data_IF_258043141564
#
_entry.id   IF_258043141564
#
_cell.length_a   1.000
_cell.length_b   1.000
_cell.length_c   1.000
_cell.angle_alpha   90.00
_cell.angle_beta   90.00
_cell.angle_gamma   90.00
#
_symmetry.space_group_name_H-M   'P 1'
#
loop_
_entity.id
_entity.type
_entity.pdbx_description
1 polymer ?
#
# COMPACT_ATOMS: atom_id res chain seq x y z
N UNK A 1 -34.25 -49.52 -0.84
CA UNK A 1 -32.95 -49.29 -0.97
C UNK A 1 -33.15 -47.81 -1.49
N UNK A 2 -34.28 -46.68 -0.34
CA UNK A 2 -34.00 -45.20 -0.65
C UNK A 2 -33.60 -44.71 0.98
N UNK A 3 -34.13 -45.66 2.11
CA UNK A 3 -33.87 -45.21 2.91
C UNK A 3 -32.09 -44.79 3.46
N UNK A 4 -31.66 -46.03 2.93
CA UNK A 4 -30.10 -45.87 3.21
C UNK A 4 -29.27 -44.38 2.45
N UNK A 5 -29.97 -43.95 1.15
CA UNK A 5 -29.76 -42.30 0.23
C UNK A 5 -30.15 -41.44 1.48
N UNK A 6 -30.93 -41.60 1.76
CA UNK A 6 -31.39 -40.02 2.62
C UNK A 6 -30.70 -40.09 3.82
N UNK A 7 -30.65 -41.41 4.65
CA UNK A 7 -29.56 -41.08 5.81
C UNK A 7 -28.14 -40.90 5.51
N UNK A 8 -27.90 -41.03 4.54
CA UNK A 8 -26.06 -40.58 3.85
C UNK A 8 -26.34 -39.22 3.58
N UNK A 9 -27.58 -38.63 3.04
CA UNK A 9 -27.87 -37.37 2.59
C UNK A 9 -28.33 -35.92 3.50
N UNK A 10 -28.72 -36.80 5.24
CA UNK A 10 -29.20 -36.27 6.16
C UNK A 10 -27.69 -36.09 7.08
N UNK A 11 -26.69 -37.16 7.04
CA UNK A 11 -25.13 -37.01 7.51
C UNK A 11 -24.54 -36.13 6.66
N UNK A 12 -24.72 -35.77 5.75
CA UNK A 12 -23.69 -35.15 4.84
C UNK A 12 -24.21 -33.54 4.84
N UNK A 13 -25.34 -33.33 5.02
CA UNK A 13 -25.86 -32.34 5.07
C UNK A 13 -25.70 -31.47 6.75
N UNK A 14 -25.49 -32.48 8.09
CA UNK A 14 -25.02 -32.14 9.16
C UNK A 14 -23.40 -31.96 9.00
N UNK A 15 -22.87 -31.84 8.63
CA UNK A 15 -21.35 -31.95 8.27
C UNK A 15 -20.99 -30.29 7.46
N UNK A 16 -21.89 -29.72 6.97
CA UNK A 16 -22.09 -28.47 6.46
C UNK A 16 -22.29 -27.60 8.14
N UNK A 17 -21.27 -27.50 8.40
CA UNK A 17 -20.51 -26.38 9.37
C UNK A 17 -21.09 -25.20 9.05
N UNK A 18 -22.25 -24.22 9.05
CA UNK A 18 -21.97 -22.51 8.61
C UNK A 18 -21.26 -22.45 8.88
N UNK A 19 -20.18 -21.80 7.28
CA UNK A 19 -19.02 -20.72 7.46
C UNK A 19 -19.38 -19.34 8.37
N UNK A 20 -18.91 -19.21 9.68
CA UNK A 20 -19.65 -18.12 10.17
C UNK A 20 -18.59 -17.02 9.36
N UNK A 21 -19.60 -16.43 8.97
CA UNK A 21 -18.74 -15.24 7.87
C UNK A 21 -17.39 -14.25 9.24
N UNK A 22 -16.48 -14.64 9.16
CA UNK A 22 -15.42 -14.04 9.72
C UNK A 22 -15.51 -12.83 9.38
N UNK A 23 -15.83 -11.64 10.00
CA UNK A 23 -16.39 -10.25 9.90
C UNK A 23 -14.73 -10.36 9.99
N UNK A 24 -14.22 -9.42 9.03
CA UNK A 24 -12.94 -9.23 8.81
C UNK A 24 -12.01 -8.21 10.20
N UNK A 25 -13.32 -7.39 10.79
CA UNK A 25 -13.07 -6.60 12.07
C UNK A 25 -13.55 -6.46 12.69
N UNK A 26 -13.50 -7.04 14.49
CA UNK A 26 -14.21 -6.64 15.11
C UNK A 26 -15.21 -5.77 15.55
N UNK A 27 -16.62 -5.34 15.33
CA UNK A 27 -17.39 -4.07 15.14
C UNK A 27 -17.32 -3.56 16.31
N UNK A 28 -17.13 -4.18 17.65
CA UNK A 28 -16.72 -3.38 19.00
C UNK A 28 -15.55 -2.96 19.37
N UNK A 29 -14.47 -3.02 18.75
CA UNK A 29 -13.41 -2.64 19.00
C UNK A 29 -13.38 -1.94 18.62
N UNK A 30 -12.38 -0.75 19.48
CA UNK A 30 -12.00 0.78 19.49
C UNK A 30 -11.30 0.76 18.05
N UNK A 31 -10.52 0.30 17.31
CA UNK A 31 -9.83 0.26 16.27
C UNK A 31 -10.29 0.38 15.09
N UNK A 32 -11.67 -0.70 14.74
CA UNK A 32 -13.03 -0.84 13.94
C UNK A 32 -13.45 0.42 14.04
N UNK A 33 -13.95 0.98 15.15
CA UNK A 33 -14.36 2.47 15.36
C UNK A 33 -13.79 3.39 14.58
N UNK A 34 -12.37 3.95 15.09
CA UNK A 34 -11.79 4.34 14.54
C UNK A 34 -11.47 4.28 13.37
N UNK A 35 -11.39 3.29 12.60
CA UNK A 35 -11.40 3.08 11.02
C UNK A 35 -12.60 3.35 10.62
N UNK A 36 -13.67 3.42 10.37
CA UNK A 36 -15.10 3.47 10.13
C UNK A 36 -15.04 5.09 10.57
N UNK A 37 -14.13 5.79 11.46
CA UNK A 37 -14.48 7.50 11.53
C UNK A 37 -13.86 7.98 10.57
N UNK A 38 -12.53 7.40 10.19
CA UNK A 38 -11.21 7.94 9.02
C UNK A 38 -11.94 7.45 7.64
N UNK A 39 -12.54 6.38 7.58
CA UNK A 39 -13.48 6.10 6.30
C UNK A 39 -14.64 7.27 5.46
N UNK A 40 -15.46 7.71 7.12
CA UNK A 40 -16.45 8.58 6.78
C UNK A 40 -15.73 10.34 6.11
N UNK A 41 -14.65 10.31 7.52
CA UNK A 41 -13.89 11.67 7.17
C UNK A 41 -13.26 11.74 5.74
N UNK A 42 -12.90 10.49 4.80
CA UNK A 42 -12.47 11.21 3.79
C UNK A 42 -13.37 10.75 2.42
N UNK A 43 -14.70 10.09 2.91
CA UNK A 43 -16.04 9.72 2.16
C UNK A 43 -16.20 11.25 2.09
N UNK A 44 -16.39 12.02 2.90
CA UNK A 44 -16.56 13.86 2.71
C UNK A 44 -15.30 14.81 2.11
N UNK A 45 -14.22 14.13 1.82
CA UNK A 45 -13.29 14.39 1.16
C UNK A 45 -12.51 13.87 0.49
N UNK A 46 -12.98 12.96 -1.15
CA UNK A 46 -12.31 11.60 -1.68
C UNK A 46 -10.55 12.82 -2.15
N UNK A 47 -10.19 14.01 -2.01
CA UNK A 47 -9.50 14.91 -2.15
C UNK A 47 -8.53 15.24 -1.12
N UNK A 48 -8.57 14.74 -0.44
CA UNK A 48 -7.58 15.04 0.53
C UNK A 48 -6.43 14.17 0.64
N UNK A 49 -5.48 14.66 0.55
CA UNK A 49 -4.12 13.75 0.49
C UNK A 49 -3.48 13.67 2.03
N UNK A 50 -3.49 14.29 2.77
CA UNK A 50 -3.33 14.07 4.96
C UNK A 50 -3.92 12.59 5.07
N UNK A 51 -5.26 12.88 4.76
CA UNK A 51 -6.61 11.83 5.10
C UNK A 51 -6.45 10.71 4.04
N UNK A 52 -6.15 10.59 2.88
CA UNK A 52 -6.08 9.41 2.43
C UNK A 52 -4.49 9.09 2.10
N UNK A 53 -3.53 9.55 2.74
CA UNK A 53 -2.34 8.57 3.33
C UNK A 53 -2.36 8.00 4.51
N UNK A 54 -3.06 8.81 5.56
CA UNK A 54 -3.69 7.90 6.77
C UNK A 54 -4.38 7.14 6.88
N UNK A 55 -5.12 7.14 6.34
CA UNK A 55 -6.48 5.62 6.04
C UNK A 55 -5.71 4.55 5.25
N UNK A 56 -4.79 4.66 4.05
CA UNK A 56 -4.14 4.09 3.72
C UNK A 56 -2.98 3.20 4.67
N UNK A 57 -2.39 3.91 5.17
CA UNK A 57 -1.38 3.77 6.27
C UNK A 57 -2.40 2.82 7.30
N UNK A 58 -3.17 2.88 8.03
CA UNK A 58 -3.76 2.34 9.03
C UNK A 58 -4.50 0.98 8.45
N UNK A 59 -4.69 1.24 7.21
CA UNK A 59 -5.30 -0.29 6.10
C UNK A 59 -3.95 -1.39 6.15
N UNK A 60 -2.55 -0.69 5.76
CA UNK A 60 -1.31 -1.52 5.76
C UNK A 60 -0.99 -1.84 7.77
N UNK A 61 -1.28 -1.24 8.32
CA UNK A 61 -0.83 -1.57 9.63
C UNK A 61 -1.67 -2.87 10.06
N UNK A 62 -2.77 -2.63 9.55
CA UNK A 62 -3.64 -3.89 10.33
C UNK A 62 -3.72 -4.97 8.95
N UNK A 63 -2.84 -5.19 8.07
CA UNK A 63 -2.83 -6.29 7.01
C UNK A 63 -3.83 -6.16 6.27
N UNK A 64 -4.25 -5.07 5.40
CA UNK A 64 -5.60 -5.14 4.93
C UNK A 64 -4.87 -4.16 3.67
N UNK A 65 -3.82 -4.60 2.95
CA UNK A 65 -3.51 -3.84 1.84
C UNK A 65 -4.38 -3.90 -0.08
N UNK A 66 -5.18 -4.89 0.33
CA UNK A 66 -6.33 -4.46 -0.79
C UNK A 66 -7.50 -3.39 -0.24
N UNK A 67 -7.61 -3.14 0.51
CA UNK A 67 -8.29 -2.09 0.86
C UNK A 67 -7.91 -0.71 1.13
N UNK A 68 -6.16 -0.93 1.10
CA UNK A 68 -5.65 0.49 0.75
C UNK A 68 -5.47 0.91 -0.27
N UNK A 69 -5.42 -0.25 -1.37
CA UNK A 69 -5.59 -0.38 -2.84
C UNK A 69 -6.77 0.37 -3.46
N UNK A 70 -7.82 -0.64 -2.89
CA UNK A 70 -9.40 -0.01 -3.35
C UNK A 70 -9.56 1.53 -2.77
N UNK A 71 -9.58 1.97 -1.47
CA UNK A 71 -9.56 3.59 -1.43
C UNK A 71 -8.82 4.30 -2.03
N UNK A 72 -7.00 4.19 -2.21
CA UNK A 72 -6.45 4.85 -2.86
C UNK A 72 -6.81 5.16 -4.51
N UNK A 73 -7.13 3.86 -5.28
CA UNK A 73 -7.59 3.79 -6.24
C UNK A 73 -9.33 4.54 -7.09
N UNK A 74 -10.47 4.63 -5.78
CA UNK A 74 -11.53 5.26 -5.47
C UNK A 74 -11.30 6.52 -5.22
N UNK A 75 -10.10 7.47 -4.95
CA UNK A 75 -10.00 8.46 -4.51
C UNK A 75 -10.04 9.47 -5.61
N UNK A 76 -9.74 10.57 -5.22
CA UNK A 76 -9.41 11.19 -6.27
C UNK A 76 -8.56 11.44 -7.23
N UNK A 77 -8.27 11.41 -8.64
CA UNK A 77 -6.87 11.46 -9.62
C UNK A 77 -5.65 12.23 -8.83
N UNK A 78 -5.85 13.52 -8.45
CA UNK A 78 -4.95 14.32 -7.72
C UNK A 78 -4.51 13.75 -6.31
N UNK A 79 -4.86 12.68 -5.83
CA UNK A 79 -4.52 12.31 -4.53
C UNK A 79 -3.07 11.44 -4.78
N UNK A 80 -3.31 10.81 -6.03
CA UNK A 80 -2.14 9.87 -6.43
C UNK A 80 -0.91 10.93 -7.35
N UNK A 81 -1.44 11.75 -6.90
CA UNK A 81 0.11 12.60 -7.90
C UNK A 81 0.62 13.22 -6.20
N UNK A 82 0.68 12.81 -5.40
CA UNK A 82 1.45 13.13 -3.60
C UNK A 82 2.34 11.87 -4.36
N UNK A 83 3.79 12.28 -3.73
CA UNK A 83 4.81 10.95 -3.60
C UNK A 83 4.59 9.95 -2.76
N UNK A 84 3.98 10.79 -1.51
CA UNK A 84 3.90 9.89 -0.10
C UNK A 84 3.00 8.86 0.04
N UNK A 85 1.41 9.46 -1.07
CA UNK A 85 0.69 8.22 -0.94
C UNK A 85 0.76 7.52 -1.86
N UNK A 86 1.47 7.63 -3.61
CA UNK A 86 1.90 6.79 -4.64
C UNK A 86 2.51 5.28 -3.77
N UNK A 87 3.29 6.20 -2.92
CA UNK A 87 4.15 4.99 -2.10
C UNK A 87 3.70 4.39 -1.32
N UNK A 88 2.64 5.00 -0.08
CA UNK A 88 1.53 3.82 0.14
C UNK A 88 0.96 2.87 -0.68
N UNK A 89 0.45 3.02 -2.12
CA UNK A 89 0.12 2.31 -3.08
C UNK A 89 0.87 1.60 -3.36
N UNK A 90 2.55 1.47 -3.71
CA UNK A 90 3.22 1.02 -3.61
C UNK A 90 3.88 -0.51 -2.62
N UNK A 91 3.54 0.08 -1.93
CA UNK A 91 3.55 -0.65 -0.44
C UNK A 91 2.36 -1.90 -0.40
N UNK A 92 1.02 -1.09 -0.82
CA UNK A 92 0.06 -2.33 -0.96
C UNK A 92 0.15 -3.04 -2.22
N UNK A 93 0.66 -2.83 -3.24
CA UNK A 93 1.09 -4.00 -4.41
C UNK A 93 2.07 -4.97 -3.53
N UNK A 94 3.18 -4.33 -2.76
CA UNK A 94 4.08 -4.92 -2.54
C UNK A 94 3.35 -6.37 -1.74
N UNK A 95 2.85 -5.68 -0.37
CA UNK A 95 1.76 -6.70 0.20
C UNK A 95 0.52 -7.47 -0.54
N UNK A 96 0.34 -7.14 -1.68
CA UNK A 96 -0.48 -8.31 -2.20
C UNK A 96 0.19 -9.39 -3.15
N UNK A 97 1.99 -9.06 -3.29
CA UNK A 97 2.35 -9.63 -4.15
C UNK A 97 2.65 -9.23 -5.15
N UNK A 98 1.73 -8.32 -5.76
CA UNK A 98 1.81 -7.84 -7.36
C UNK A 98 3.19 -6.87 -7.46
N UNK A 99 4.65 -7.67 -7.55
CA UNK A 99 5.44 -7.09 -7.14
C UNK A 99 6.22 -5.62 -8.50
N UNK A 100 5.76 -6.38 -9.54
CA UNK A 100 5.91 -5.71 -10.60
C UNK A 100 5.24 -4.09 -10.88
N UNK A 101 3.81 -4.04 -10.44
CA UNK A 101 3.25 -2.89 -10.28
C UNK A 101 3.55 -1.88 -8.88
N UNK A 102 3.97 -2.68 -8.22
CA UNK A 102 4.36 -2.24 -6.84
C UNK A 102 5.87 -1.06 -6.83
N UNK A 103 6.44 -1.89 -8.22
CA UNK A 103 8.07 -1.53 -8.42
C UNK A 103 7.55 -0.15 -9.71
N UNK A 104 7.03 -0.44 -10.28
CA UNK A 104 6.20 0.56 -11.03
C UNK A 104 5.87 1.94 -10.68
N UNK A 105 4.52 1.99 -9.27
CA UNK A 105 4.50 2.76 -8.43
C UNK A 105 5.54 3.43 -7.63
N UNK A 106 6.54 2.41 -7.59
CA UNK A 106 7.62 2.97 -6.27
C UNK A 106 8.37 4.14 -7.12
N UNK A 107 8.72 3.94 -8.47
CA UNK A 107 9.58 4.30 -9.32
C UNK A 107 8.93 5.75 -9.75
N UNK A 108 7.48 5.58 -10.00
CA UNK A 108 6.71 6.78 -9.87
C UNK A 108 6.55 7.67 -8.82
N UNK A 109 6.32 7.10 -7.29
CA UNK A 109 6.65 8.19 -6.33
C UNK A 109 8.09 8.80 -6.22
N UNK A 110 9.19 8.10 -6.13
CA UNK A 110 10.25 8.37 -6.53
C UNK A 110 10.92 9.89 -7.72
N UNK A 111 10.11 9.15 -8.69
CA UNK A 111 10.70 10.23 -9.83
C UNK A 111 9.77 11.82 -9.35
N UNK A 112 8.66 11.75 -9.09
CA UNK A 112 7.82 12.84 -8.62
C UNK A 112 8.43 13.58 -6.91
N UNK A 113 8.86 13.00 -6.17
CA UNK A 113 9.68 13.35 -5.07
C UNK A 113 11.36 14.37 -5.75
N UNK A 114 11.81 13.58 -6.59
CA UNK A 114 12.99 14.01 -6.97
C UNK A 114 12.61 15.63 -7.84
N UNK A 115 11.49 15.13 -8.77
CA UNK A 115 10.63 16.49 -9.41
C UNK A 115 11.12 17.67 -8.60
N UNK A 116 10.22 17.36 -7.39
CA UNK A 116 9.83 18.37 -6.54
C UNK A 116 11.51 19.02 -5.82
N UNK A 117 12.22 17.98 -5.58
CA UNK A 117 13.60 18.48 -4.93
C UNK A 117 14.53 19.08 -5.80
N UNK A 118 14.10 19.09 -7.12
CA UNK A 118 15.33 19.49 -8.62
C UNK A 118 16.04 18.51 -8.36
N UNK A 119 16.10 16.98 -8.04
CA UNK A 119 17.21 16.10 -8.04
C UNK A 119 17.27 15.67 -8.87
N UNK A 120 16.43 15.43 -9.90
CA UNK A 120 16.33 14.90 -11.20
C UNK A 120 16.78 15.63 -12.56
N UNK A 121 17.51 14.81 -13.68
CA UNK A 121 18.57 15.83 -14.33
C UNK A 121 17.99 15.79 -15.68
N UNK A 122 16.39 15.72 -15.53
CA UNK A 122 15.18 16.37 -16.14
C UNK A 122 14.72 17.39 -16.05
N UNK A 123 15.19 18.82 -15.59
CA UNK A 123 15.05 19.61 -14.80
C UNK A 123 14.56 20.81 -16.54
N UNK A 124 13.14 20.39 -17.46
CA UNK A 124 12.57 20.99 -18.18
C UNK A 124 11.27 20.57 -18.56
N UNK A 125 10.43 21.88 -18.16
CA UNK A 125 8.79 21.75 -18.83
C UNK A 125 7.97 21.03 -18.45
N UNK A 126 7.59 20.78 -16.62
CA UNK A 126 6.42 20.87 -16.38
C UNK A 126 5.89 21.68 -14.69
N UNK A 127 5.02 22.08 -14.95
CA UNK A 127 4.83 22.86 -13.38
C UNK A 127 5.35 22.19 -12.26
N UNK A 128 5.82 23.54 -11.45
CA UNK A 128 6.33 22.55 -9.81
C UNK A 128 5.16 21.53 -9.36
N UNK A 129 5.59 20.31 -8.95
CA UNK A 129 4.39 19.00 -8.19
C UNK A 129 3.99 20.17 -7.21
N UNK A 130 2.38 20.08 -7.41
CA UNK A 130 1.66 19.79 -6.58
C UNK A 130 1.81 20.27 -4.87
N UNK A 131 2.65 18.62 -4.56
CA UNK A 131 2.94 18.33 -3.09
C UNK A 131 3.98 18.07 -2.57
N UNK A 132 4.54 18.67 -1.58
CA UNK A 132 5.72 18.61 -0.85
C UNK A 132 6.35 17.72 -0.92
N UNK A 133 7.66 17.29 -0.79
CA UNK A 133 8.36 15.89 -0.84
C UNK A 133 10.12 16.60 0.19
N UNK A 134 10.07 16.34 1.64
CA UNK A 134 11.36 16.36 1.92
C UNK A 134 12.56 15.34 1.28
N UNK A 135 13.79 15.86 1.75
CA UNK A 135 14.99 14.62 1.43
C UNK A 135 15.14 13.24 2.20
N UNK A 136 14.22 13.47 3.55
CA UNK A 136 13.74 12.06 4.27
C UNK A 136 13.05 11.23 3.23
N UNK A 137 11.84 11.76 3.06
CA UNK A 137 11.16 11.36 2.11
C UNK A 137 11.75 10.55 0.79
N UNK A 138 12.42 11.42 0.18
CA UNK A 138 13.44 10.93 -0.74
C UNK A 138 13.89 9.85 -0.55
N UNK A 139 15.00 9.66 0.13
CA UNK A 139 15.25 8.69 0.27
C UNK A 139 15.04 7.49 0.75
N UNK A 140 13.83 7.48 1.69
CA UNK A 140 13.01 6.09 2.19
C UNK A 140 12.39 5.80 0.63
N UNK A 141 11.70 6.82 -0.22
CA UNK A 141 10.93 6.13 -1.82
C UNK A 141 12.30 5.34 -2.49
N UNK A 142 13.66 5.85 -1.91
CA UNK A 142 14.64 5.17 -3.16
C UNK A 142 14.77 3.90 -2.79
N UNK A 143 15.26 3.57 -0.83
CA UNK A 143 15.67 2.56 -0.74
C UNK A 143 14.18 1.63 -1.14
N UNK A 144 13.04 2.10 -0.53
CA UNK A 144 12.07 0.88 -1.12
C UNK A 144 11.80 0.97 -2.80
N UNK A 145 11.90 1.85 -3.59
CA UNK A 145 12.35 1.46 -5.22
C UNK A 145 13.84 0.20 -5.65
N UNK A 146 14.92 0.68 -4.63
CA UNK A 146 16.07 -0.58 -5.05
C UNK A 146 15.81 -1.40 -4.60
N UNK A 147 15.03 -1.31 -2.84
CA UNK A 147 14.61 -3.05 -2.59
C UNK A 147 13.38 -4.11 -3.22
N UNK A 148 12.58 -3.24 -3.81
CA UNK A 148 11.52 -3.80 -5.26
C UNK A 148 12.35 -4.52 -6.33
N UNK A 149 13.22 -3.32 -7.01
CA UNK A 149 14.17 -3.91 -8.35
C UNK A 149 15.13 -5.06 -7.51
N UNK A 150 15.15 -5.27 -6.37
CA UNK A 150 16.45 -6.19 -6.34
C UNK A 150 15.19 -7.86 -5.96
N UNK A 151 13.93 -7.91 -5.09
CA UNK A 151 12.97 -8.42 -5.15
C UNK A 151 12.61 -8.74 -6.34
N UNK A 152 12.22 -7.78 -7.71
CA UNK A 152 11.50 -8.53 -8.95
C UNK A 152 12.64 -9.63 -9.66
N UNK A 153 13.98 -9.19 -9.39
CA UNK A 153 15.13 -10.37 -9.77
C UNK A 153 15.20 -11.14 -8.98
N UNK A 154 14.38 -11.79 -8.21
CA UNK A 154 14.69 -13.14 -7.57
C UNK A 154 15.65 -12.97 -6.01
N UNK A 155 16.03 -11.77 -5.41
CA UNK A 155 16.31 -11.26 -4.20
C UNK A 155 15.18 -11.53 -2.94
N UNK A 156 15.41 -12.33 -1.95
CA UNK A 156 14.88 -12.37 -0.91
C UNK A 156 14.70 -10.99 -0.51
N UNK A 157 12.85 -10.48 0.23
CA UNK A 157 13.11 -9.31 0.88
C UNK A 157 13.95 -8.63 2.16
N UNK A 158 14.41 -9.78 2.43
CA UNK A 158 15.13 -8.96 3.82
C UNK A 158 16.53 -8.76 3.51
N UNK A 159 17.36 -9.89 2.37
CA UNK A 159 18.63 -9.26 1.91
C UNK A 159 18.06 -7.62 0.91
N UNK A 160 17.35 -7.96 0.35
CA UNK A 160 17.18 -6.44 -0.61
C UNK A 160 16.86 -5.41 0.09
N UNK A 161 16.57 -5.51 1.05
CA UNK A 161 16.02 -4.16 1.91
C UNK A 161 17.92 -3.82 2.53
N UNK A 162 18.25 -5.01 3.25
CA UNK A 162 19.84 -5.23 3.63
C UNK A 162 20.81 -4.13 2.88
N UNK A 163 20.30 -4.58 1.39
CA UNK A 163 20.97 -3.93 0.14
C UNK A 163 21.22 -2.58 -0.40
N UNK A 164 19.51 -2.73 0.00
CA UNK A 164 19.07 -0.64 -0.27
C UNK A 164 19.52 0.28 0.82
N UNK A 165 19.41 -0.28 2.35
CA UNK A 165 19.41 0.27 3.35
C UNK A 165 21.03 1.00 3.11
N UNK A 166 22.00 0.28 2.84
CA UNK A 166 23.17 0.09 2.89
C UNK A 166 23.76 1.69 1.64
N UNK A 167 23.46 1.15 0.91
CA UNK A 167 23.15 1.98 -0.39
C UNK A 167 23.01 4.04 0.20
N UNK A 168 21.49 3.73 0.88
CA UNK A 168 21.32 5.29 1.21
C UNK A 168 22.33 5.81 2.79
N UNK A 169 23.11 4.45 3.43
CA UNK A 169 23.92 5.46 4.64
C UNK A 169 25.17 5.95 3.93
N UNK A 170 25.83 4.80 2.80
CA UNK A 170 26.70 5.49 2.29
C UNK A 170 26.75 7.08 1.27
N UNK A 171 25.31 6.85 0.76
CA UNK A 171 25.44 8.89 -0.15
C UNK A 171 25.55 9.49 0.92
N UNK A 172 24.42 9.56 2.29
CA UNK A 172 25.02 10.36 2.94
C UNK A 172 25.47 10.56 3.76
N UNK A 173 26.83 9.85 3.95
CA UNK A 173 28.06 10.24 4.14
C UNK A 173 29.27 10.45 3.72
N UNK A 174 29.05 10.57 2.24
CA UNK A 174 29.54 11.46 1.13
C UNK A 174 30.22 13.20 1.54
N UNK A 175 31.04 13.70 1.96
CA UNK A 175 31.42 14.93 2.11
C UNK A 175 31.19 16.19 1.15
#
# INVERSE_FOLDING_TARGET
MNLVLLAVLAISWSALSPSHPVAALDPESEATRELAMLEDEFARDRGDVLMARHLASRYLELDRPGLAIAILNAGEPRVLQDPTVTHRLAQAYEATGRLDDALATAELAHSRCGRYLGTTENGAVTPLPRHRCDFRDYAMLEMHRNALRHITRGMTPSLAYDVALRRVSIASAAP
#
